data_IF_919286846199
#
_entry.id   IF_919286846199
#
_cell.length_a   1.000
_cell.length_b   1.000
_cell.length_c   1.000
_cell.angle_alpha   90.00
_cell.angle_beta   90.00
_cell.angle_gamma   90.00
#
_symmetry.space_group_name_H-M   'P 1'
#
loop_
_entity.id
_entity.type
_entity.pdbx_description
1 polymer ?
#
# COMPACT_ATOMS: atom_id res chain seq x y z
N UNK A 1 4.60 13.45 -20.49
CA UNK A 1 4.49 12.42 -20.35
C UNK A 1 4.60 11.83 -21.27
N UNK A 2 5.36 10.95 -22.26
CA UNK A 2 5.75 9.69 -23.26
C UNK A 2 4.45 8.55 -22.89
N UNK A 3 3.66 7.96 -24.23
CA UNK A 3 3.37 7.07 -23.75
C UNK A 3 3.65 6.05 -23.56
N UNK A 4 4.79 5.44 -23.92
CA UNK A 4 5.54 4.24 -23.12
C UNK A 4 6.15 4.64 -21.53
N UNK A 5 5.90 5.73 -21.48
CA UNK A 5 6.18 5.56 -19.78
C UNK A 5 4.97 5.48 -19.08
N UNK A 6 3.99 6.31 -19.70
CA UNK A 6 2.58 6.11 -18.98
C UNK A 6 2.14 4.61 -18.80
N UNK A 7 2.46 4.05 -19.99
CA UNK A 7 2.14 2.09 -19.93
C UNK A 7 2.98 1.94 -18.93
N UNK A 8 4.02 1.98 -18.77
CA UNK A 8 5.49 1.67 -18.10
C UNK A 8 5.17 1.96 -16.59
N UNK A 9 4.22 3.23 -15.96
CA UNK A 9 3.35 3.42 -14.72
C UNK A 9 2.54 2.56 -14.56
N UNK A 10 1.74 2.47 -15.41
CA UNK A 10 0.23 2.07 -15.14
C UNK A 10 0.60 0.56 -15.03
N UNK A 11 1.33 -0.02 -15.39
CA UNK A 11 2.21 -1.84 -15.61
C UNK A 11 3.33 -1.49 -14.13
N UNK A 12 3.83 -0.72 -13.83
CA UNK A 12 4.93 -0.21 -12.77
C UNK A 12 3.48 -0.42 -11.02
N UNK A 13 2.70 0.33 -11.44
CA UNK A 13 1.63 0.70 -10.14
C UNK A 13 0.88 -0.39 -10.35
N UNK A 14 0.66 -1.26 -11.14
CA UNK A 14 -0.83 -1.76 -11.30
C UNK A 14 -1.85 -0.98 -10.16
N UNK A 15 -1.80 0.04 -10.79
CA UNK A 15 -2.99 1.16 -10.58
C UNK A 15 -3.93 0.88 -10.80
N UNK A 16 -3.88 0.44 -12.20
CA UNK A 16 -5.26 0.17 -12.80
C UNK A 16 -5.71 -1.38 -12.85
N UNK A 17 -4.75 -2.45 -12.38
CA UNK A 17 -5.16 -3.58 -11.83
C UNK A 17 -6.10 -3.66 -11.02
N UNK A 18 -7.13 -4.20 -10.65
CA UNK A 18 -8.43 -5.05 -9.99
C UNK A 18 -7.88 -5.43 -8.76
N UNK A 19 -7.21 -6.14 -8.63
CA UNK A 19 -6.57 -6.59 -7.64
C UNK A 19 -6.11 -5.75 -6.40
N UNK A 20 -5.18 -5.08 -7.18
CA UNK A 20 -4.59 -4.02 -6.72
C UNK A 20 -5.50 -2.39 -5.91
N UNK A 21 -6.59 -2.62 -6.55
CA UNK A 21 -7.84 -1.20 -6.46
C UNK A 21 -8.27 -2.14 -4.91
N UNK A 22 -8.18 -3.08 -5.61
CA UNK A 22 -9.59 -3.80 -4.50
C UNK A 22 -8.69 -4.35 -3.10
N UNK A 23 -7.82 -4.21 -3.40
CA UNK A 23 -6.58 -4.24 -1.70
C UNK A 23 -6.66 -3.16 -1.19
N UNK A 24 -6.46 -2.02 -1.79
CA UNK A 24 -6.78 -0.30 -1.49
C UNK A 24 -7.61 0.05 -0.85
N UNK A 25 -8.83 -0.20 -1.56
CA UNK A 25 -10.15 -0.26 -1.18
C UNK A 25 -10.44 -1.23 -0.13
N UNK A 26 -10.08 -2.32 -0.19
CA UNK A 26 -10.52 -2.92 0.94
C UNK A 26 -10.07 -2.21 2.59
N UNK A 27 -8.55 -1.82 2.54
CA UNK A 27 -7.96 -1.02 3.88
C UNK A 27 -8.76 0.17 4.28
N UNK A 28 -9.05 1.05 2.98
CA UNK A 28 -9.15 2.19 3.64
C UNK A 28 -10.98 1.77 3.97
N UNK A 29 -11.81 0.72 3.57
CA UNK A 29 -13.06 0.64 3.73
C UNK A 29 -12.78 0.37 5.60
N UNK A 30 -12.11 -0.66 5.49
CA UNK A 30 -11.87 -1.25 7.30
C UNK A 30 -11.40 -0.01 8.17
N UNK A 31 -10.39 0.74 7.32
CA UNK A 31 -10.55 2.45 8.06
C UNK A 31 -11.36 3.07 8.91
N UNK A 32 -12.72 3.17 7.32
CA UNK A 32 -13.41 4.19 7.81
C UNK A 32 -14.20 3.18 8.80
N UNK A 33 -14.77 1.94 8.82
CA UNK A 33 -15.40 1.01 9.36
C UNK A 33 -15.13 1.16 10.88
N UNK A 34 -13.87 1.48 11.45
CA UNK A 34 -12.91 1.24 12.32
C UNK A 34 -13.00 3.01 12.92
N UNK A 35 -12.89 4.06 11.96
CA UNK A 35 -12.90 5.49 12.61
C UNK A 35 -14.68 5.81 12.62
N UNK A 36 -15.73 4.70 11.91
CA UNK A 36 -16.98 4.74 12.12
C UNK A 36 -18.01 4.10 13.50
N UNK A 37 -17.41 3.03 13.73
CA UNK A 37 -17.28 2.16 14.80
C UNK A 37 -16.81 2.61 16.20
N UNK A 38 -15.62 2.79 16.16
CA UNK A 38 -14.48 3.06 17.27
C UNK A 38 -14.17 1.85 17.81
N UNK A 39 -14.22 0.61 17.26
CA UNK A 39 -13.74 -1.21 17.29
C UNK A 39 -12.40 -1.25 16.85
N UNK A 40 -11.78 -2.52 17.13
CA UNK A 40 -10.53 -2.52 16.69
C UNK A 40 -10.33 -2.89 15.42
N UNK A 41 -9.47 -2.55 14.67
CA UNK A 41 -9.18 -3.25 13.68
C UNK A 41 -9.19 -4.53 13.33
N UNK A 42 -9.47 -5.49 12.37
CA UNK A 42 -9.42 -7.05 12.37
C UNK A 42 -7.63 -7.21 12.39
N UNK A 43 -7.74 -8.37 13.14
CA UNK A 43 -6.17 -8.83 13.57
C UNK A 43 -5.76 -9.20 11.54
N UNK A 44 -6.14 -9.46 10.98
CA UNK A 44 -5.82 -9.81 9.60
C UNK A 44 -6.22 -8.61 8.43
N UNK A 45 -5.41 -7.62 8.26
CA UNK A 45 -5.69 -7.04 7.39
C UNK A 45 -4.80 -7.24 6.07
N UNK A 46 -4.79 -7.22 4.35
CA UNK A 46 -3.65 -6.83 3.68
C UNK A 46 -2.99 -5.75 3.68
N UNK A 47 -2.52 -5.18 4.64
CA UNK A 47 -1.39 -4.56 4.82
C UNK A 47 0.30 -5.12 5.23
N UNK A 48 1.01 -4.25 5.26
CA UNK A 48 0.99 -3.50 4.52
C UNK A 48 1.20 -3.43 3.02
N UNK A 49 0.38 -2.37 2.45
CA UNK A 49 0.10 -2.26 1.04
C UNK A 49 1.31 -2.03 0.08
N UNK A 50 2.11 -1.14 1.04
CA UNK A 50 3.87 -1.16 0.34
C UNK A 50 4.46 -2.76 0.22
N UNK A 51 4.30 -3.15 1.18
CA UNK A 51 4.88 -4.92 1.47
C UNK A 51 4.04 -5.55 0.11
N UNK A 52 2.75 -5.62 -0.19
CA UNK A 52 2.33 -6.31 -1.26
C UNK A 52 3.02 -5.66 -2.76
N UNK A 53 2.98 -4.25 -2.94
CA UNK A 53 3.40 -3.51 -3.72
C UNK A 53 4.53 -4.34 -4.50
N UNK A 54 5.77 -4.58 -3.18
CA UNK A 54 6.62 -5.31 -3.74
C UNK A 54 6.60 -6.19 -3.74
N UNK A 55 6.05 -7.38 -3.11
CA UNK A 55 5.78 -8.93 -3.83
C UNK A 55 5.43 -8.84 -4.86
N UNK A 56 4.17 -8.19 -5.23
CA UNK A 56 3.45 -8.60 -6.65
C UNK A 56 4.58 -7.83 -7.68
N UNK A 57 5.44 -7.17 -7.52
CA UNK A 57 6.40 -6.71 -8.66
C UNK A 57 7.48 -8.23 -8.51
N UNK A 58 7.96 -8.57 -7.30
CA UNK A 58 8.95 -9.48 -7.07
C UNK A 58 8.99 -10.52 -7.95
N UNK A 59 7.25 -11.19 -7.61
CA UNK A 59 6.42 -12.03 -8.81
C UNK A 59 6.32 -11.84 -10.73
N UNK A 60 6.07 -10.46 -10.58
CA UNK A 60 5.80 -10.25 -11.89
C UNK A 60 6.95 -10.24 -13.04
N UNK A 61 8.08 -9.57 -12.43
CA UNK A 61 9.29 -9.36 -13.53
C UNK A 61 10.27 -8.82 -12.21
N UNK A 62 11.52 -9.64 -12.09
CA UNK A 62 12.77 -8.79 -11.15
C UNK A 62 13.30 -7.65 -11.13
N UNK A 63 13.18 -6.86 -10.36
CA UNK A 63 12.93 -5.37 -9.97
C UNK A 63 13.90 -5.01 -11.05
N UNK A 64 13.09 -3.81 -12.70
CA UNK A 64 13.35 -3.36 -13.11
C UNK A 64 13.69 -1.86 -12.86
N UNK A 65 15.03 -1.93 -11.84
CA UNK A 65 14.91 -1.19 -10.71
C UNK A 65 15.13 0.12 -11.93
N UNK A 66 15.04 1.29 -10.82
CA UNK A 66 15.04 2.39 -11.35
C UNK A 66 16.96 2.74 -11.81
N UNK A 67 16.75 2.80 -13.48
CA UNK A 67 18.20 3.22 -13.87
C UNK A 67 18.58 4.63 -13.42
N UNK A 68 19.42 4.73 -12.43
CA UNK A 68 20.19 6.13 -12.13
C UNK A 68 20.62 6.61 -13.55
N UNK A 69 21.27 6.10 -14.84
CA UNK A 69 21.36 6.77 -15.57
C UNK A 69 20.63 7.05 -16.43
N UNK A 70 19.00 6.88 -16.63
CA UNK A 70 17.83 7.12 -16.96
C UNK A 70 17.44 8.74 -16.32
N UNK A 71 18.28 9.12 -15.56
CA UNK A 71 17.83 10.31 -14.81
C UNK A 71 18.04 11.66 -15.05
N UNK A 72 18.93 11.86 -16.15
CA UNK A 72 19.16 12.92 -16.59
C UNK A 72 17.92 13.63 -17.93
N UNK A 73 17.29 12.28 -18.61
CA UNK A 73 16.01 12.57 -19.42
C UNK A 73 14.83 13.21 -18.29
N UNK A 74 14.16 14.37 -18.63
CA UNK A 74 13.24 15.32 -17.84
C UNK A 74 11.71 14.21 -17.99
N UNK A 75 11.16 13.45 -18.94
CA UNK A 75 10.23 12.50 -18.86
C UNK A 75 10.58 11.29 -17.72
N UNK A 76 11.68 10.90 -17.66
CA UNK A 76 12.16 9.96 -16.94
C UNK A 76 11.87 10.27 -15.45
N UNK A 77 12.58 12.02 -15.06
CA UNK A 77 12.08 12.24 -13.85
C UNK A 77 10.73 12.21 -13.29
N UNK A 78 10.01 12.72 -14.71
CA UNK A 78 8.34 12.82 -14.20
C UNK A 78 7.92 11.72 -13.88
N UNK A 79 8.06 10.54 -14.53
CA UNK A 79 7.80 9.09 -14.15
C UNK A 79 8.39 8.78 -12.86
N UNK A 80 9.49 9.05 -12.28
CA UNK A 80 9.98 9.10 -10.73
C UNK A 80 9.60 9.43 -9.62
N UNK A 81 9.14 11.33 -10.17
CA UNK A 81 8.09 11.62 -9.16
C UNK A 81 6.86 10.77 -9.04
N UNK A 82 5.92 10.45 -9.88
CA UNK A 82 4.73 9.66 -10.12
C UNK A 82 5.05 8.34 -9.26
N UNK A 83 5.40 8.08 -9.20
CA UNK A 83 6.44 6.36 -8.69
C UNK A 83 6.31 6.70 -7.17
N UNK A 84 7.22 7.73 -7.23
CA UNK A 84 7.71 8.27 -5.39
C UNK A 84 6.24 8.85 -4.89
N UNK A 85 5.25 9.53 -5.68
CA UNK A 85 4.13 10.10 -4.52
C UNK A 85 3.30 8.91 -4.90
N UNK A 86 3.20 7.99 -5.53
CA UNK A 86 2.45 6.57 -5.35
C UNK A 86 2.89 5.81 -4.13
N UNK A 87 4.11 5.51 -4.16
CA UNK A 87 4.46 4.77 -2.99
C UNK A 87 4.38 5.31 -1.54
N UNK A 88 4.51 6.68 -1.56
CA UNK A 88 3.91 7.75 -0.66
C UNK A 88 2.60 7.54 0.01
N UNK A 89 1.96 7.48 -0.85
CA UNK A 89 0.43 7.44 -0.94
C UNK A 89 -0.16 5.71 0.03
N UNK A 90 0.61 4.81 -0.61
CA UNK A 90 0.09 3.59 0.00
C UNK A 90 1.05 3.77 0.90
N UNK A 91 2.47 4.05 1.13
CA UNK A 91 2.99 4.67 2.74
C UNK A 91 1.97 5.16 3.74
N UNK A 92 1.57 6.18 3.31
CA UNK A 92 0.21 7.29 4.06
C UNK A 92 -0.69 6.33 4.96
N UNK A 93 -1.39 5.59 3.97
CA UNK A 93 -2.76 4.50 3.99
C UNK A 93 -2.05 3.58 5.40
N UNK A 94 -0.96 2.83 5.03
CA UNK A 94 0.00 1.85 6.25
C UNK A 94 -0.12 2.85 7.45
N UNK A 95 0.23 4.03 7.22
CA UNK A 95 0.65 4.90 8.56
C UNK A 95 -0.74 5.20 9.30
N UNK A 96 -1.86 4.97 8.64
CA UNK A 96 -3.19 5.72 8.93
C UNK A 96 -3.78 4.68 9.59
N UNK A 97 -2.83 3.04 9.04
CA UNK A 97 -3.85 1.95 9.91
C UNK A 97 -3.13 1.65 11.32
N UNK A 98 -2.14 1.85 11.52
CA UNK A 98 -0.99 1.97 12.57
C UNK A 98 -1.48 2.85 13.32
N UNK A 99 -1.82 4.45 12.57
CA UNK A 99 -1.99 5.04 13.89
C UNK A 99 -3.52 4.67 14.40
N UNK A 100 -4.49 4.06 13.94
CA UNK A 100 -5.52 3.75 14.26
C UNK A 100 -6.05 2.16 15.26
N UNK A 101 -4.86 1.50 14.51
CA UNK A 101 -4.27 0.29 15.71
C UNK A 101 -4.06 0.77 16.74
N UNK A 102 -3.26 1.67 17.18
CA UNK A 102 -2.66 2.26 18.17
C UNK A 102 -3.88 3.08 19.41
N UNK A 103 -4.74 3.77 18.26
CA UNK A 103 -6.28 4.52 18.90
C UNK A 103 -7.07 3.79 19.56
N UNK A 104 -7.45 2.70 18.72
CA UNK A 104 -8.29 1.60 19.04
C UNK A 104 -8.15 0.61 20.46
N UNK A 105 -6.67 0.87 21.01
CA UNK A 105 -5.87 -0.16 21.75
C UNK A 105 -6.48 -1.53 21.36
N UNK A 106 -5.58 -1.86 20.93
CA UNK A 106 -4.81 -3.30 20.94
C UNK A 106 -4.53 -3.56 22.40
N UNK A 107 -5.25 -3.26 23.50
CA UNK A 107 -5.31 -3.58 24.78
C UNK A 107 -5.07 -5.05 24.28
N UNK A 108 -4.56 -5.84 24.59
CA UNK A 108 -4.48 -7.42 24.64
C UNK A 108 -5.42 -7.61 25.47
N UNK A 109 -6.62 -8.11 25.05
CA UNK A 109 -7.21 -8.59 26.13
C UNK A 109 -7.06 -10.24 25.62
N UNK A 110 -5.81 -10.43 26.31
CA UNK A 110 -5.61 -11.71 26.90
C UNK A 110 -7.20 -12.08 27.78
N UNK A 111 -7.90 -12.54 27.22
CA UNK A 111 -9.21 -13.66 28.13
C UNK A 111 -7.95 -14.63 28.23
N UNK A 112 -7.96 -14.62 29.74
CA UNK A 112 -7.03 -15.70 30.55
C UNK A 112 -8.39 -16.99 30.01
N UNK A 113 -7.66 -17.77 29.66
CA UNK A 113 -8.75 -19.03 30.06
C UNK A 113 -8.45 -19.40 31.41
N UNK A 114 -9.62 -19.47 31.80
CA UNK A 114 -10.77 -19.82 33.23
C UNK A 114 -10.49 -21.54 32.69
N UNK A 115 -9.55 -21.71 32.82
CA UNK A 115 -10.17 -23.36 33.71
C UNK A 115 -11.47 -23.35 34.53
N UNK A 116 -12.27 -24.12 33.98
CA UNK A 116 -13.05 -25.03 34.34
C UNK A 116 -13.89 -25.85 33.47
#
# INVERSE_FOLDING_TARGET
MPNELQERFSQITGFQEERTIGDVMAVLSLVELALRTGSALPERLPTPLVMRFYESRRLKNGVSMLYTTLVRDEEYRRYCVALSAYLKFLSSIDSLVLVLKRASGEVHVIHPWEGA
#
